data_IF_291012322063
#
_entry.id   IF_291012322063
#
_cell.length_a   1.000
_cell.length_b   1.000
_cell.length_c   1.000
_cell.angle_alpha   90.00
_cell.angle_beta   90.00
_cell.angle_gamma   90.00
#
_symmetry.space_group_name_H-M   'P 1'
#
loop_
_entity.id
_entity.type
_entity.pdbx_description
1 polymer ?
#
# COMPACT_ATOMS: atom_id res chain seq x y z
N UNK A 1 1.97 21.32 18.36
CA UNK A 1 1.89 20.01 18.65
C UNK A 1 2.59 20.00 17.17
N UNK A 2 3.87 19.72 17.10
CA UNK A 2 4.58 19.17 15.60
C UNK A 2 4.45 17.61 15.32
N UNK A 3 3.48 17.14 14.98
CA UNK A 3 3.22 15.96 14.78
C UNK A 3 4.60 15.27 13.80
N UNK A 4 5.29 14.53 14.51
CA UNK A 4 6.28 14.31 13.66
C UNK A 4 5.83 13.02 13.05
N UNK A 5 5.78 13.24 10.98
CA UNK A 5 5.26 12.38 10.64
C UNK A 5 6.37 11.40 10.17
N UNK A 6 5.82 9.98 10.85
CA UNK A 6 6.61 9.38 10.99
C UNK A 6 6.78 8.76 9.85
N UNK A 7 8.36 8.44 9.16
CA UNK A 7 7.86 7.78 7.65
C UNK A 7 8.53 6.31 8.16
N UNK A 8 7.64 5.92 7.45
CA UNK A 8 6.49 4.37 8.00
C UNK A 8 5.99 3.73 6.38
N UNK A 9 5.75 2.49 6.63
CA UNK A 9 4.93 2.29 5.63
C UNK A 9 3.32 2.02 6.00
N UNK A 10 2.76 3.39 4.79
CA UNK A 10 1.23 3.60 5.00
C UNK A 10 0.23 3.12 3.87
N UNK A 11 1.57 2.41 2.61
CA UNK A 11 0.56 1.98 1.64
C UNK A 11 1.06 0.56 1.89
N UNK A 12 0.23 -0.31 1.07
CA UNK A 12 0.39 -1.47 0.69
C UNK A 12 -0.47 -2.02 -0.39
N UNK A 13 -0.01 -2.69 -1.04
CA UNK A 13 -0.92 -3.46 -2.35
C UNK A 13 -1.00 -4.85 -2.48
N UNK A 14 -1.87 -5.17 -2.60
CA UNK A 14 -1.88 -6.62 -2.64
C UNK A 14 -2.56 -6.82 -3.79
N UNK A 15 -1.87 -7.91 -4.60
CA UNK A 15 -2.42 -8.54 -5.56
C UNK A 15 -3.35 -9.43 -5.42
N UNK A 16 -4.43 -9.92 -6.23
CA UNK A 16 -5.21 -10.54 -5.74
C UNK A 16 -6.05 -11.10 -7.00
N UNK A 17 -6.45 -12.51 -7.56
CA UNK A 17 -6.90 -13.39 -8.50
C UNK A 17 -8.44 -12.91 -8.67
N UNK A 18 -8.96 -13.00 -7.32
CA UNK A 18 -10.46 -12.33 -7.39
C UNK A 18 -10.75 -11.68 -6.97
N UNK A 19 -10.93 -10.52 -6.99
CA UNK A 19 -11.55 -8.75 -6.60
C UNK A 19 -12.30 -8.94 -5.78
N UNK A 20 -13.39 -9.37 -6.23
CA UNK A 20 -14.79 -9.38 -5.53
C UNK A 20 -14.52 -10.53 -4.25
N UNK A 21 -14.27 -11.44 -3.81
CA UNK A 21 -13.79 -12.11 -2.85
C UNK A 21 -12.59 -11.68 -1.90
N UNK A 22 -12.07 -10.88 -2.68
CA UNK A 22 -11.12 -10.60 -1.53
C UNK A 22 -11.20 -9.02 -0.88
N UNK A 23 -11.86 -8.15 -1.78
CA UNK A 23 -12.95 -7.16 -1.32
C UNK A 23 -13.81 -7.50 -0.02
N UNK A 24 -14.50 -8.59 0.13
CA UNK A 24 -15.64 -9.15 1.21
C UNK A 24 -14.65 -9.60 2.03
N UNK A 25 -13.48 -10.21 2.23
CA UNK A 25 -12.82 -10.52 3.47
C UNK A 25 -11.92 -9.63 3.49
N UNK A 26 -11.30 -8.50 2.86
CA UNK A 26 -10.79 -7.47 3.75
C UNK A 26 -11.92 -6.30 4.37
N UNK A 27 -12.96 -6.09 3.86
CA UNK A 27 -13.99 -5.49 4.13
C UNK A 27 -14.35 -6.16 5.93
N UNK A 28 -14.37 -7.58 5.94
CA UNK A 28 -14.76 -8.01 6.89
C UNK A 28 -13.54 -8.16 7.82
N UNK A 29 -12.12 -7.86 7.80
CA UNK A 29 -11.52 -8.03 8.13
C UNK A 29 -10.56 -6.57 8.96
N UNK A 30 -10.83 -5.30 7.99
CA UNK A 30 -10.69 -4.06 8.40
C UNK A 30 -11.77 -3.50 8.71
N UNK A 31 -13.06 -4.03 8.96
CA UNK A 31 -14.43 -3.36 9.48
C UNK A 31 -14.91 -2.05 9.28
N UNK A 32 -14.21 -2.17 8.05
CA UNK A 32 -14.79 -0.31 7.00
C UNK A 32 -14.80 -1.06 6.05
N UNK A 33 -15.15 -0.02 5.14
CA UNK A 33 -16.01 -0.25 3.91
C UNK A 33 -15.00 0.14 2.79
N UNK A 34 -14.60 -0.48 1.91
CA UNK A 34 -13.87 0.60 0.58
C UNK A 34 -14.22 1.91 0.20
N UNK A 35 -12.55 2.76 0.22
CA UNK A 35 -12.94 4.04 -0.32
C UNK A 35 -13.30 3.97 -1.56
N UNK A 36 -12.41 3.64 -2.39
CA UNK A 36 -12.63 2.88 -3.81
C UNK A 36 -13.10 1.78 -3.92
N UNK A 37 -14.08 1.46 -4.52
CA UNK A 37 -14.74 0.40 -5.09
C UNK A 37 -14.82 0.57 -6.82
N UNK A 38 -13.84 -0.24 -7.83
CA UNK A 38 -13.85 -0.51 -8.58
C UNK A 38 -13.41 -1.92 -9.12
N UNK A 39 -13.41 -1.92 -10.73
CA UNK A 39 -13.28 -3.14 -10.92
C UNK A 39 -11.76 -3.59 -11.09
N UNK A 40 -11.10 -2.35 -11.07
CA UNK A 40 -9.59 -2.67 -11.42
C UNK A 40 -8.71 -2.24 -10.37
N UNK A 41 -9.45 -1.97 -9.10
CA UNK A 41 -8.91 -1.54 -7.81
C UNK A 41 -9.81 -1.43 -6.64
N UNK A 42 -9.56 -1.66 -5.82
CA UNK A 42 -10.53 -1.70 -4.85
C UNK A 42 -9.62 -1.12 -3.22
N UNK A 43 -9.91 0.20 -2.48
CA UNK A 43 -8.53 0.63 -1.78
C UNK A 43 -9.32 0.62 -0.17
N UNK A 44 -8.77 0.69 0.53
CA UNK A 44 -8.99 0.88 1.83
C UNK A 44 -8.42 2.05 2.96
N UNK A 45 -8.85 2.34 4.15
CA UNK A 45 -7.99 3.56 4.63
C UNK A 45 -8.52 2.64 6.14
N UNK A 46 -7.50 2.43 6.62
CA UNK A 46 -7.40 2.07 8.41
C UNK A 46 -5.89 1.85 8.88
N UNK A 47 -6.42 2.43 10.46
CA UNK A 47 -5.57 3.22 10.88
C UNK A 47 -4.41 3.92 10.40
N UNK A 48 -4.67 4.68 9.19
CA UNK A 48 -3.48 5.81 8.90
C UNK A 48 -2.98 5.48 8.07
N UNK A 49 -3.54 3.59 7.29
CA UNK A 49 -2.63 3.13 6.29
C UNK A 49 -3.79 3.12 4.90
N UNK A 50 -3.32 2.60 3.86
CA UNK A 50 -3.92 2.33 2.83
C UNK A 50 -3.75 1.48 2.55
N UNK A 51 -4.89 0.21 1.91
CA UNK A 51 -4.83 -1.10 1.68
C UNK A 51 -5.46 -1.07 0.49
N UNK A 52 -4.33 -1.33 -0.81
CA UNK A 52 -4.93 -1.52 -1.73
C UNK A 52 -5.10 -3.48 -2.49
N UNK A 53 -6.46 -3.45 -2.85
CA UNK A 53 -6.44 -4.98 -3.66
C UNK A 53 -6.23 -4.77 -5.52
N UNK A 54 -5.18 -5.23 -5.47
CA UNK A 54 -4.94 -5.22 -7.11
C UNK A 54 -5.49 -6.07 -8.24
N UNK A 55 -6.02 -6.44 -9.10
CA UNK A 55 -6.60 -7.47 -9.62
C UNK A 55 -5.64 -7.81 -10.79
N UNK A 56 -5.19 -9.44 -10.22
CA UNK A 56 -3.87 -9.73 -11.79
C UNK A 56 -2.97 -8.65 -11.12
N UNK A 57 -2.22 -8.25 -10.15
CA UNK A 57 -1.38 -7.27 -10.13
C UNK A 57 -1.30 -6.31 -10.43
N UNK A 58 -1.91 -5.88 -11.28
CA UNK A 58 -1.96 -4.84 -12.36
C UNK A 58 -1.22 -4.77 -13.30
N UNK A 59 -0.89 -3.64 -14.24
CA UNK A 59 0.19 -3.31 -15.23
C UNK A 59 1.24 -3.73 -14.98
N UNK A 60 1.58 -3.21 -13.98
CA UNK A 60 2.89 -4.21 -13.59
C UNK A 60 2.91 -5.52 -13.40
N UNK A 61 2.02 -6.03 -13.06
CA UNK A 61 2.23 -7.84 -13.22
C UNK A 61 2.79 -8.34 -11.63
N UNK A 62 2.82 -7.22 -10.55
CA UNK A 62 3.06 -7.64 -9.06
C UNK A 62 2.54 -9.24 -8.92
N UNK A 63 3.51 -9.74 -8.42
CA UNK A 63 3.22 -11.68 -8.13
C UNK A 63 3.04 -11.47 -6.43
N UNK A 64 3.71 -10.39 -5.64
CA UNK A 64 3.81 -10.13 -4.18
C UNK A 64 3.19 -8.73 -3.74
N UNK A 65 2.78 -8.78 -2.20
CA UNK A 65 2.34 -7.94 -2.21
C UNK A 65 3.33 -6.60 -2.00
N UNK A 66 3.10 -5.28 -2.06
CA UNK A 66 4.04 -4.35 -2.45
C UNK A 66 3.72 -3.00 -1.06
N UNK A 67 4.80 -2.84 -0.34
CA UNK A 67 4.61 -1.72 0.57
C UNK A 67 5.46 -0.69 -0.12
N UNK A 68 4.93 0.44 0.54
CA UNK A 68 5.21 1.95 0.05
C UNK A 68 5.89 2.39 1.33
N UNK A 69 7.34 2.56 1.39
CA UNK A 69 8.16 3.25 2.74
C UNK A 69 8.11 4.88 2.40
N UNK A 70 6.83 5.62 2.88
CA UNK A 70 6.87 6.80 3.13
C UNK A 70 8.01 8.34 3.79
N UNK A 71 8.47 8.64 2.58
CA UNK A 71 9.62 9.53 2.85
C UNK A 71 8.90 10.99 3.04
N UNK A 72 8.96 12.07 3.92
CA UNK A 72 9.29 13.51 3.13
C UNK A 72 10.09 14.22 1.92
N UNK A 73 11.00 13.16 1.79
CA UNK A 73 11.79 13.90 0.41
C UNK A 73 12.57 12.54 0.21
N UNK A 74 12.20 11.85 -1.06
CA UNK A 74 12.39 10.95 -1.60
C UNK A 74 13.92 10.75 -2.26
N UNK A 75 14.33 11.97 -2.41
CA UNK A 75 16.13 12.53 -3.37
C UNK A 75 16.65 12.07 -1.96
N UNK A 76 16.38 13.02 -0.78
CA UNK A 76 17.26 12.95 0.30
C UNK A 76 17.23 11.70 1.24
N UNK A 77 16.29 10.69 0.84
CA UNK A 77 16.24 9.38 1.64
C UNK A 77 16.56 8.59 0.24
N UNK A 78 16.54 8.71 -0.82
CA UNK A 78 16.98 7.89 -1.52
C UNK A 78 18.90 8.13 -1.99
N UNK A 79 19.78 8.69 -1.40
CA UNK A 79 20.71 9.51 -1.41
C UNK A 79 21.57 8.88 -0.07
N UNK A 80 20.92 8.82 1.02
CA UNK A 80 21.26 8.18 2.67
C UNK A 80 20.93 6.62 2.57
N UNK A 81 19.99 5.95 1.65
CA UNK A 81 19.86 3.99 1.03
C UNK A 81 21.03 4.05 0.86
N UNK A 82 21.45 4.61 -0.80
CA UNK A 82 22.29 4.21 -1.37
C UNK A 82 23.76 4.26 -0.59
N UNK A 83 23.66 5.11 0.10
CA UNK A 83 25.37 5.41 1.04
C UNK A 83 25.33 4.53 1.92
N UNK A 84 24.63 4.14 2.56
CA UNK A 84 24.39 2.46 3.44
C UNK A 84 24.06 1.56 2.88
N UNK A 85 23.80 1.54 1.82
CA UNK A 85 23.60 -0.13 0.93
C UNK A 85 25.19 -0.98 0.91
N UNK A 86 25.03 -2.27 0.82
CA UNK A 86 25.92 -2.92 0.56
C UNK A 86 26.83 -2.29 -0.95
N UNK A 87 28.38 -2.96 -1.41
CA UNK A 87 28.63 -1.87 -2.38
C UNK A 87 28.40 -2.59 -3.55
#
# INVERSE_FOLDING_TARGET
MTGSSSQEIKTVLHPVSHLAKAKAVYAALLGVVPQTDSSYYVGFEVGGQHIGLVPGGGPQGMTSPVAYWHVLDIEAKLAEVIAGGPP
#
